data_IF_607551630638
#
_entry.id   IF_607551630638
#
_cell.length_a   1.000
_cell.length_b   1.000
_cell.length_c   1.000
_cell.angle_alpha   90.00
_cell.angle_beta   90.00
_cell.angle_gamma   90.00
#
_symmetry.space_group_name_H-M   'P 1'
#
loop_
_entity.id
_entity.type
_entity.pdbx_description
1 polymer ?
#
# COMPACT_ATOMS: atom_id res chain seq x y z
N UNK A 1 -15.61 19.15 -3.19
CA UNK A 1 -15.86 19.24 -4.94
C UNK A 1 -15.00 18.41 -5.44
N UNK A 2 -13.59 17.79 -4.67
CA UNK A 2 -13.14 16.71 -5.46
C UNK A 2 -13.51 15.27 -4.94
N UNK A 3 -14.67 14.89 -4.32
CA UNK A 3 -15.08 13.50 -4.25
C UNK A 3 -15.91 12.67 -5.53
N UNK A 4 -16.29 14.26 -6.19
CA UNK A 4 -17.26 13.81 -7.56
C UNK A 4 -16.78 13.31 -8.60
N UNK A 5 -15.35 13.40 -9.08
CA UNK A 5 -14.69 13.04 -10.59
C UNK A 5 -14.41 11.44 -10.06
N UNK A 6 -13.90 11.30 -8.55
CA UNK A 6 -13.73 10.14 -8.62
C UNK A 6 -14.47 8.97 -8.61
N UNK A 7 -15.79 9.39 -8.05
CA UNK A 7 -16.99 8.65 -8.38
C UNK A 7 -17.53 8.70 -10.00
N UNK A 8 -16.67 9.16 -10.40
CA UNK A 8 -17.15 8.96 -12.02
C UNK A 8 -16.14 8.08 -12.73
N UNK A 9 -15.06 7.72 -12.41
CA UNK A 9 -13.74 6.93 -12.90
C UNK A 9 -14.20 5.70 -12.46
N UNK A 10 -14.64 5.49 -11.11
CA UNK A 10 -15.14 4.25 -10.44
C UNK A 10 -16.38 3.29 -10.97
N UNK A 11 -16.83 4.71 -11.41
CA UNK A 11 -18.31 3.74 -11.78
C UNK A 11 -18.07 3.43 -13.52
N UNK A 12 -16.95 4.18 -14.42
CA UNK A 12 -16.98 3.37 -15.54
C UNK A 12 -15.69 2.44 -14.90
N UNK A 13 -15.85 1.89 -14.18
CA UNK A 13 -14.79 0.71 -14.16
C UNK A 13 -16.06 -0.23 -13.69
N UNK A 14 -16.73 0.23 -12.86
CA UNK A 14 -18.30 -0.57 -12.44
C UNK A 14 -18.94 -1.15 -13.68
N UNK A 15 -20.03 0.02 -14.54
CA UNK A 15 -20.19 -0.24 -15.63
C UNK A 15 -19.48 -1.15 -16.39
N UNK A 16 -18.35 -1.19 -16.73
CA UNK A 16 -17.87 -2.23 -17.77
C UNK A 16 -17.69 -4.15 -17.15
N UNK A 17 -18.45 -4.31 -15.76
CA UNK A 17 -18.17 -5.21 -15.20
C UNK A 17 -19.62 -5.66 -14.90
N UNK A 18 -19.68 -6.49 -15.80
CA UNK A 18 -21.17 -7.64 -15.25
C UNK A 18 -21.25 -7.63 -13.76
N UNK A 19 -20.27 -7.92 -12.92
CA UNK A 19 -20.26 -8.32 -11.31
C UNK A 19 -20.79 -7.75 -10.67
N UNK A 20 -21.14 -6.04 -11.46
CA UNK A 20 -21.60 -5.48 -10.22
C UNK A 20 -23.30 -5.35 -10.09
N UNK A 21 -24.13 -5.64 -11.64
CA UNK A 21 -24.58 -6.06 -12.00
C UNK A 21 -26.04 -7.15 -11.06
N UNK A 22 -25.19 -7.98 -10.86
CA UNK A 22 -25.52 -8.97 -10.04
C UNK A 22 -25.82 -9.03 -8.27
N UNK A 23 -27.21 -8.30 -8.22
CA UNK A 23 -27.29 -8.05 -6.46
C UNK A 23 -27.11 -9.34 -5.28
N UNK A 24 -27.17 -10.33 -5.76
CA UNK A 24 -26.27 -11.31 -4.95
C UNK A 24 -24.47 -10.90 -4.91
N UNK A 25 -24.01 -10.75 -5.66
CA UNK A 25 -22.41 -10.66 -5.91
C UNK A 25 -22.72 -9.92 -4.78
N UNK A 26 -23.10 -8.62 -4.83
CA UNK A 26 -22.64 -7.17 -4.31
C UNK A 26 -23.54 -7.43 -2.63
N UNK A 27 -24.22 -7.68 -2.69
CA UNK A 27 -24.91 -8.32 -1.33
C UNK A 27 -23.48 -8.91 -0.48
N UNK A 28 -22.91 -10.11 -1.24
CA UNK A 28 -21.96 -11.02 -0.56
C UNK A 28 -20.82 -10.25 -0.38
N UNK A 29 -20.22 -9.36 -1.16
CA UNK A 29 -19.40 -8.42 -1.02
C UNK A 29 -19.50 -7.93 -0.01
N UNK A 30 -20.56 -6.89 0.37
CA UNK A 30 -20.79 -5.96 1.44
C UNK A 30 -20.71 -6.89 2.40
N UNK A 31 -20.91 -8.46 2.80
CA UNK A 31 -20.99 -8.89 4.35
C UNK A 31 -19.60 -9.13 4.28
N UNK A 32 -19.00 -9.54 3.79
CA UNK A 32 -17.79 -10.11 3.48
C UNK A 32 -16.71 -8.94 3.79
N UNK A 33 -16.26 -7.81 3.02
CA UNK A 33 -15.99 -6.14 3.39
C UNK A 33 -16.44 -6.02 4.64
N UNK A 34 -17.53 -6.08 5.49
CA UNK A 34 -17.84 -5.58 7.17
C UNK A 34 -17.41 -6.96 7.83
N UNK A 35 -17.13 -8.28 7.46
CA UNK A 35 -16.77 -9.07 8.16
C UNK A 35 -14.87 -9.00 8.39
N UNK A 36 -14.61 -8.58 7.15
CA UNK A 36 -13.02 -8.31 6.94
C UNK A 36 -12.81 -6.71 7.72
N UNK A 37 -13.63 -5.93 7.74
CA UNK A 37 -13.63 -4.57 8.19
C UNK A 37 -13.50 -4.51 10.11
N UNK A 38 -14.42 -5.31 10.05
CA UNK A 38 -14.53 -5.68 12.13
C UNK A 38 -13.39 -6.66 12.46
N UNK A 39 -12.85 -7.83 11.73
CA UNK A 39 -12.09 -8.05 12.12
C UNK A 39 -10.45 -7.32 11.83
N UNK A 40 -9.98 -6.61 11.40
CA UNK A 40 -9.18 -5.70 11.39
C UNK A 40 -9.04 -4.73 11.96
N UNK A 41 -10.13 -3.97 12.42
CA UNK A 41 -10.68 -2.92 13.47
C UNK A 41 -10.23 -3.75 14.70
N UNK A 42 -10.09 -4.94 14.76
CA UNK A 42 -10.06 -5.78 16.13
C UNK A 42 -8.96 -6.42 16.39
N UNK A 43 -7.74 -6.62 15.54
CA UNK A 43 -6.31 -7.04 15.43
C UNK A 43 -5.96 -5.61 15.60
N UNK A 44 -5.76 -4.81 14.82
CA UNK A 44 -5.22 -3.77 15.08
C UNK A 44 -5.34 -3.05 16.08
N UNK A 45 -6.48 -3.00 16.82
CA UNK A 45 -7.09 -2.22 18.02
C UNK A 45 -6.32 -3.09 19.25
N UNK A 46 -5.82 -4.34 19.20
CA UNK A 46 -5.28 -5.33 19.79
C UNK A 46 -3.38 -4.98 19.35
N UNK A 47 -3.12 -4.89 18.75
CA UNK A 47 -1.53 -4.88 18.45
C UNK A 47 -0.98 -3.79 19.48
N UNK A 48 0.34 -3.75 19.69
CA UNK A 48 0.97 -2.97 20.32
C UNK A 48 2.18 -2.29 19.05
N UNK A 49 1.43 -1.22 18.84
CA UNK A 49 2.00 -0.22 17.34
C UNK A 49 3.53 0.44 18.42
N UNK A 50 4.52 -0.04 17.71
CA UNK A 50 6.01 0.70 17.98
C UNK A 50 6.22 1.80 17.06
N UNK A 51 5.98 3.28 17.52
CA UNK A 51 6.57 3.65 16.16
C UNK A 51 8.01 3.67 16.77
N UNK A 52 9.37 4.05 15.58
CA UNK A 52 10.29 4.54 15.74
C UNK A 52 10.13 6.33 15.64
N UNK A 53 11.53 7.03 15.48
CA UNK A 53 11.54 8.61 15.05
C UNK A 53 11.68 8.34 14.06
N UNK A 54 11.71 7.63 13.00
CA UNK A 54 11.88 7.54 11.72
C UNK A 54 10.21 7.99 11.05
N UNK A 55 8.87 7.35 12.04
CA UNK A 55 7.22 8.07 11.93
C UNK A 55 7.24 8.93 12.20
N UNK A 56 7.95 9.59 12.94
CA UNK A 56 7.31 11.05 13.39
C UNK A 56 8.34 11.85 11.89
N UNK A 57 9.33 11.63 11.69
CA UNK A 57 9.77 12.32 10.48
C UNK A 57 8.81 12.39 8.85
N UNK A 58 8.49 11.27 8.69
CA UNK A 58 7.62 11.02 7.70
C UNK A 58 6.44 11.18 7.85
N UNK A 59 5.90 11.29 8.85
CA UNK A 59 4.46 11.78 9.23
C UNK A 59 4.62 13.51 8.74
N UNK A 60 5.86 14.42 9.10
CA UNK A 60 6.04 15.45 9.13
C UNK A 60 6.01 15.67 7.22
N UNK A 61 6.25 15.19 6.54
CA UNK A 61 6.46 15.17 5.77
C UNK A 61 5.36 15.11 4.54
N UNK A 62 4.53 14.28 5.27
CA UNK A 62 3.27 14.11 4.59
C UNK A 62 2.11 15.36 5.25
N UNK A 63 2.32 15.56 6.37
CA UNK A 63 1.54 17.15 6.67
C UNK A 63 2.06 18.65 6.15
N UNK A 64 3.35 18.20 5.32
CA UNK A 64 3.53 19.36 4.79
C UNK A 64 3.02 19.75 3.03
N UNK A 65 2.25 18.78 2.80
CA UNK A 65 1.47 18.52 1.54
C UNK A 65 2.70 18.31 0.06
N UNK A 66 3.57 17.22 0.88
CA UNK A 66 4.62 16.83 -0.11
C UNK A 66 4.13 15.60 -0.86
N UNK A 67 3.77 15.18 -1.53
CA UNK A 67 3.08 13.87 -2.07
C UNK A 67 4.67 12.87 -2.18
N UNK A 68 4.21 11.52 -1.97
CA UNK A 68 5.76 10.56 -1.78
C UNK A 68 4.99 9.21 -2.58
N UNK A 69 5.97 8.63 -2.92
CA UNK A 69 5.30 7.30 -3.54
C UNK A 69 5.59 5.83 -1.90
N UNK A 70 4.69 5.63 -1.08
CA UNK A 70 5.30 4.74 -0.62
C UNK A 70 5.35 2.85 -0.47
N UNK A 71 6.13 2.99 -0.46
CA UNK A 71 7.15 1.16 -0.63
C UNK A 71 6.81 0.71 0.49
N UNK A 72 6.12 -0.53 0.08
CA UNK A 72 6.16 -1.65 0.89
C UNK A 72 6.13 -3.24 0.49
N UNK A 73 5.98 -4.23 0.60
CA UNK A 73 6.33 -5.38 0.57
C UNK A 73 4.87 -5.81 0.51
N UNK A 74 4.02 -6.58 -0.34
CA UNK A 74 2.86 -7.12 -0.77
C UNK A 74 2.54 -8.23 0.48
N UNK A 75 3.08 -8.80 0.89
CA UNK A 75 3.03 -9.93 2.24
C UNK A 75 2.81 -8.73 4.07
N UNK A 76 3.12 -7.46 3.47
CA UNK A 76 3.19 -6.28 4.83
C UNK A 76 1.95 -5.61 5.07
N UNK A 77 0.97 -5.41 3.20
CA UNK A 77 0.16 -4.60 3.56
C UNK A 77 -0.31 -4.45 4.65
N UNK A 78 -0.98 -5.61 4.97
CA UNK A 78 -2.05 -5.16 5.95
C UNK A 78 -2.32 -4.36 7.28
N UNK A 79 -0.90 -4.50 8.21
CA UNK A 79 -0.39 -3.63 9.17
C UNK A 79 -0.02 -2.21 8.88
N UNK A 80 0.29 -1.45 7.65
CA UNK A 80 0.58 -0.43 7.20
C UNK A 80 -0.40 0.68 6.82
N UNK A 81 -1.52 -0.72 6.43
CA UNK A 81 -2.87 0.12 6.16
C UNK A 81 -3.97 0.97 7.34
N UNK A 82 -3.49 0.55 8.92
CA UNK A 82 -4.11 1.73 9.53
C UNK A 82 -3.80 2.51 10.01
N UNK A 83 -2.01 2.41 9.96
CA UNK A 83 -1.82 3.68 10.23
C UNK A 83 -1.60 4.94 9.76
N UNK A 84 -2.19 5.04 8.35
CA UNK A 84 -2.01 6.27 7.63
C UNK A 84 -3.83 6.62 7.06
N UNK A 85 -4.77 5.52 7.51
CA UNK A 85 -6.19 6.12 7.38
C UNK A 85 -6.28 7.19 7.11
N UNK A 86 -7.52 7.61 6.90
CA UNK A 86 -7.79 9.40 6.81
C UNK A 86 -6.49 10.79 6.32
N UNK A 87 -5.80 9.93 5.76
CA UNK A 87 -5.10 11.12 4.69
C UNK A 87 -5.13 10.98 3.24
N UNK A 88 -4.33 12.42 2.84
CA UNK A 88 -4.29 12.20 1.26
C UNK A 88 -3.62 11.04 0.84
N UNK A 89 -3.68 9.52 0.69
CA UNK A 89 -3.26 8.89 0.34
C UNK A 89 -4.16 7.86 -0.62
N UNK A 90 -3.42 7.53 -2.23
CA UNK A 90 -4.49 6.49 -2.70
C UNK A 90 -3.65 5.38 -2.65
N UNK A 91 -3.88 4.38 -2.85
CA UNK A 91 -3.55 2.82 -2.57
C UNK A 91 -3.51 1.88 -4.02
N UNK A 92 -3.00 1.25 -4.71
CA UNK A 92 -2.77 0.69 -5.72
C UNK A 92 -4.00 -0.98 -5.25
N UNK A 93 -5.16 -1.28 -6.13
CA UNK A 93 -5.93 -2.29 -5.55
C UNK A 93 -6.03 -3.23 -7.13
N UNK A 94 -6.04 -4.32 -7.11
CA UNK A 94 -6.23 -5.11 -8.20
C UNK A 94 -7.74 -5.45 -8.55
N UNK A 95 -8.02 -5.97 -10.41
CA UNK A 95 -9.28 -5.76 -10.56
C UNK A 95 -9.96 -7.07 -10.06
N UNK A 96 -9.61 -8.28 -9.39
CA UNK A 96 -10.18 -9.46 -9.10
C UNK A 96 -11.17 -9.10 -7.94
N UNK A 97 -12.33 -10.22 -7.82
CA UNK A 97 -13.12 -10.18 -6.83
C UNK A 97 -12.42 -9.77 -5.33
N UNK A 98 -11.19 -10.20 -4.96
CA UNK A 98 -10.84 -10.02 -3.56
C UNK A 98 -10.20 -8.38 -3.96
N UNK A 99 -9.71 -8.26 -4.65
CA UNK A 99 -9.55 -6.61 -4.83
C UNK A 99 -10.94 -5.69 -4.62
N UNK A 100 -12.06 -6.46 -5.27
CA UNK A 100 -12.82 -5.76 -4.84
C UNK A 100 -13.74 -5.23 -3.21
N UNK A 101 -13.03 -6.42 -2.28
CA UNK A 101 -13.32 -6.84 -0.89
C UNK A 101 -12.50 -5.26 -0.16
N UNK A 102 -10.86 -5.93 -0.53
CA UNK A 102 -10.10 -4.91 -0.48
C UNK A 102 -10.37 -3.22 -0.61
N UNK A 103 -10.62 -2.99 -1.68
CA UNK A 103 -11.44 -1.56 -2.27
C UNK A 103 -12.45 -1.20 -1.24
N UNK A 104 -13.38 -1.77 -0.99
CA UNK A 104 -14.34 -1.79 0.00
C UNK A 104 -13.82 -0.79 1.51
N UNK A 105 -12.55 -2.04 1.74
CA UNK A 105 -12.31 -1.77 3.06
C UNK A 105 -11.07 -0.51 3.17
N UNK A 106 -10.15 0.13 2.03
CA UNK A 106 -9.65 1.05 2.33
C UNK A 106 -10.40 2.21 1.75
N UNK A 107 -11.76 2.30 1.08
CA UNK A 107 -12.82 3.27 1.40
C UNK A 107 -12.96 3.71 2.74
N UNK A 108 -13.00 2.44 3.48
CA UNK A 108 -14.03 2.92 4.51
C UNK A 108 -12.93 3.25 5.67
N UNK A 109 -11.51 3.26 5.80
CA UNK A 109 -10.19 3.88 5.96
C UNK A 109 -9.88 5.31 5.60
N UNK A 110 -10.68 6.07 4.38
CA UNK A 110 -10.06 6.89 4.02
C UNK A 110 -9.22 7.18 2.80
N UNK A 111 -8.73 5.94 2.40
CA UNK A 111 -8.16 6.16 0.79
C UNK A 111 -8.57 6.09 -0.14
N UNK A 112 -7.80 6.75 -1.23
CA UNK A 112 -8.09 6.54 -2.78
C UNK A 112 -7.99 5.47 -3.29
N UNK A 113 -8.77 4.48 -3.88
CA UNK A 113 -8.57 3.48 -4.76
C UNK A 113 -7.97 3.98 -6.23
N UNK A 114 -6.62 3.62 -6.86
CA UNK A 114 -6.44 2.70 -7.98
C UNK A 114 -6.65 1.66 -8.66
N UNK A 115 -7.52 1.42 -9.15
CA UNK A 115 -8.04 0.01 -9.95
C UNK A 115 -7.15 -0.47 -11.16
N UNK A 116 -6.40 -1.41 -10.76
CA UNK A 116 -5.27 -2.08 -11.93
C UNK A 116 -4.40 -2.92 -11.06
N UNK A 117 -3.43 -3.33 -12.06
CA UNK A 117 -2.62 -3.68 -11.57
C UNK A 117 -1.16 -3.41 -12.75
N UNK A 118 0.35 -3.95 -12.39
CA UNK A 118 1.45 -4.22 -13.29
C UNK A 118 1.04 -5.21 -14.48
N UNK A 119 0.20 -6.24 -14.15
CA UNK A 119 -0.12 -7.09 -15.29
C UNK A 119 -1.54 -7.10 -15.97
N UNK A 120 -2.22 -6.37 -15.59
CA UNK A 120 -3.54 -5.73 -16.13
C UNK A 120 -3.70 -4.00 -16.32
N UNK A 121 -3.57 -3.40 -16.79
CA UNK A 121 -3.61 -1.66 -16.87
C UNK A 121 -2.65 -1.41 -16.50
N UNK A 122 -1.56 -1.45 -16.74
CA UNK A 122 -0.30 -0.72 -15.44
C UNK A 122 0.50 0.37 -15.82
N UNK A 123 -0.08 0.22 -17.26
CA UNK A 123 0.09 1.94 -17.75
C UNK A 123 -1.11 2.84 -17.41
N UNK A 124 -2.31 2.40 -17.34
CA UNK A 124 -3.48 3.37 -16.49
C UNK A 124 -3.01 3.72 -15.06
N UNK A 125 -2.98 2.78 -14.46
CA UNK A 125 -2.58 2.86 -12.96
C UNK A 125 -1.09 3.65 -12.74
N UNK A 126 -0.31 4.02 -13.69
CA UNK A 126 0.71 5.08 -13.29
C UNK A 126 0.32 6.36 -14.14
N UNK A 127 -0.90 6.53 -15.14
CA UNK A 127 -1.29 7.61 -15.21
C UNK A 127 -2.02 8.10 -14.20
N UNK A 128 -2.97 7.42 -13.33
CA UNK A 128 -4.04 7.98 -12.71
C UNK A 128 -3.13 8.37 -11.63
N UNK A 129 -1.93 7.25 -11.13
CA UNK A 129 -1.35 8.09 -9.87
C UNK A 129 -0.43 9.27 -10.23
N UNK A 130 0.15 9.30 -11.38
CA UNK A 130 0.62 10.83 -11.62
C UNK A 130 -0.35 11.51 -11.97
N UNK A 131 -1.40 11.35 -12.23
CA UNK A 131 -2.57 12.62 -11.84
C UNK A 131 -3.30 12.92 -10.43
N UNK A 132 -3.39 12.12 -9.52
CA UNK A 132 -3.42 11.92 -7.67
C UNK A 132 -2.34 12.97 -7.51
N UNK A 133 -0.97 12.70 -7.24
CA UNK A 133 0.10 12.98 -6.91
C UNK A 133 0.30 14.22 -7.43
N UNK A 134 -0.02 14.59 -8.74
CA UNK A 134 0.27 16.40 -9.13
C UNK A 134 -1.71 17.40 -8.13
N UNK A 135 -1.90 16.16 -7.61
CA UNK A 135 -2.93 17.40 -6.50
C UNK A 135 -2.98 16.80 -5.30
N UNK A 136 -1.53 16.20 -4.99
CA UNK A 136 -0.92 16.50 -3.53
C UNK A 136 -1.24 15.02 -2.79
N UNK A 137 -2.20 14.48 -3.30
CA UNK A 137 -1.87 12.82 -2.66
C UNK A 137 -0.46 11.95 -3.03
N UNK A 138 -0.41 11.41 -1.53
CA UNK A 138 0.95 10.21 -1.89
C UNK A 138 0.13 8.74 -2.42
N UNK A 139 0.84 7.98 -3.14
CA UNK A 139 0.60 6.70 -3.20
C UNK A 139 1.25 5.68 -2.91
N UNK A 140 0.73 4.95 -2.23
CA UNK A 140 1.34 3.58 -1.69
C UNK A 140 0.94 2.33 -2.84
N UNK A 141 2.02 1.41 -3.19
CA UNK A 141 2.37 0.50 -4.01
C UNK A 141 2.98 -0.43 -3.00
N UNK A 142 2.21 -1.76 -3.21
CA UNK A 142 3.27 -3.27 -3.08
C UNK A 142 4.16 -3.02 -4.51
N UNK A 143 5.55 -3.25 -3.99
CA UNK A 143 6.09 -3.46 -5.30
C UNK A 143 6.60 -4.47 -5.89
N UNK A 144 6.50 -5.45 -4.93
CA UNK A 144 6.31 -6.91 -5.79
C UNK A 144 4.61 -6.89 -6.60
N UNK A 145 4.09 -6.53 -6.57
CA UNK A 145 3.14 -6.72 -7.18
C UNK A 145 2.15 -7.91 -7.03
N UNK A 146 1.00 -7.97 -7.70
CA UNK A 146 -0.25 -9.28 -7.34
C UNK A 146 0.08 -10.92 -7.54
N UNK A 147 1.27 -10.97 -8.06
CA UNK A 147 1.44 -11.97 -8.90
C UNK A 147 3.50 -12.19 -8.64
N UNK A 148 3.79 -11.44 -7.14
CA UNK A 148 5.21 -11.63 -7.48
C UNK A 148 5.86 -11.78 -8.41
N UNK A 149 7.37 -12.27 -8.83
CA UNK A 149 7.74 -12.96 -7.35
C UNK A 149 8.11 -12.09 -6.25
N UNK A 150 7.89 -12.71 -4.68
CA UNK A 150 8.17 -12.05 -3.89
C UNK A 150 9.44 -11.62 -3.81
N UNK A 151 9.24 -10.15 -3.12
CA UNK A 151 10.61 -9.53 -2.82
C UNK A 151 11.15 -8.66 -4.39
N UNK A 152 10.59 -9.13 -5.15
CA UNK A 152 10.91 -8.19 -6.80
C UNK A 152 10.20 -6.97 -7.09
N UNK A 153 11.12 -6.36 -7.04
CA UNK A 153 10.46 -5.02 -7.94
C UNK A 153 10.09 -4.71 -8.76
N UNK A 154 8.61 -4.10 -9.31
CA UNK A 154 8.42 -3.61 -10.61
C UNK A 154 8.72 -2.44 -10.82
N UNK A 155 8.77 -2.40 -12.32
CA UNK A 155 9.03 -1.27 -12.67
C UNK A 155 8.22 -0.38 -12.63
N UNK A 156 7.36 -0.46 -12.23
CA UNK A 156 6.15 0.34 -11.93
C UNK A 156 6.79 1.88 -11.44
N UNK A 157 6.69 1.27 -10.41
CA UNK A 157 7.23 2.23 -8.93
C UNK A 157 8.58 2.98 -9.63
N UNK A 158 9.29 2.91 -10.05
CA UNK A 158 10.56 3.40 -11.12
C UNK A 158 10.15 4.45 -11.79
N UNK A 159 9.28 3.98 -12.70
CA UNK A 159 8.64 4.69 -13.69
C UNK A 159 7.63 5.59 -13.16
N UNK A 160 7.10 5.62 -12.62
CA UNK A 160 6.48 6.65 -11.25
C UNK A 160 7.03 8.10 -10.98
N UNK A 161 7.92 7.66 -10.46
CA UNK A 161 8.60 8.57 -9.59
C UNK A 161 9.93 9.34 -10.73
N UNK A 162 10.61 8.49 -11.58
CA UNK A 162 11.45 9.34 -12.19
C UNK A 162 9.82 10.47 -13.08
N UNK A 163 9.25 9.99 -13.53
CA UNK A 163 8.03 10.59 -13.87
C UNK A 163 7.50 11.74 -13.09
N UNK A 164 7.08 11.61 -12.15
CA UNK A 164 6.70 12.70 -11.51
C UNK A 164 7.87 13.91 -10.41
N UNK A 165 9.08 12.83 -10.31
CA UNK A 165 10.58 13.54 -9.54
C UNK A 165 9.89 13.63 -7.73
N UNK A 166 8.85 12.60 -7.48
CA UNK A 166 8.67 12.56 -5.80
C UNK A 166 9.26 11.76 -5.42
N UNK A 167 9.67 11.87 -4.22
CA UNK A 167 10.15 10.12 -3.27
C UNK A 167 9.95 9.19 -2.94
N UNK A 168 10.56 8.50 -3.13
CA UNK A 168 9.90 7.31 -2.45
C UNK A 168 10.07 6.85 -1.31
N UNK A 169 9.15 6.10 -0.54
CA UNK A 169 9.20 6.40 0.87
C UNK A 169 9.30 4.71 1.12
N UNK A 170 10.77 4.00 1.55
CA UNK A 170 10.78 2.23 1.78
C UNK A 170 10.19 2.13 3.07
N UNK A 171 9.49 1.11 3.26
CA UNK A 171 8.72 0.63 5.07
C UNK A 171 8.95 -0.44 4.87
N UNK A 172 9.30 -1.17 6.40
CA UNK A 172 10.70 -2.34 7.11
C UNK A 172 8.96 -2.77 7.94
N UNK A 173 8.59 -3.58 7.89
CA UNK A 173 7.96 -3.89 8.91
C UNK A 173 8.32 -5.50 9.99
N UNK A 174 8.32 -5.54 11.32
CA UNK A 174 8.68 -6.22 12.25
C UNK A 174 7.35 -6.75 12.81
N UNK A 175 7.46 -7.85 13.70
CA UNK A 175 6.52 -8.38 14.92
C UNK A 175 7.04 -9.13 15.15
N UNK A 176 6.52 -9.41 16.68
CA UNK A 176 6.93 -10.54 17.49
C UNK A 176 6.64 -12.02 17.56
N UNK A 177 4.88 -11.61 17.12
CA UNK A 177 4.52 -12.73 16.43
C UNK A 177 3.76 -12.51 15.39
N UNK A 178 3.48 -13.38 14.18
CA UNK A 178 3.00 -13.13 12.95
C UNK A 178 2.72 -14.78 12.67
N UNK A 179 1.15 -14.74 12.19
CA UNK A 179 0.85 -16.09 11.07
C UNK A 179 1.44 -15.62 9.88
N UNK A 180 2.31 -16.42 9.18
CA UNK A 180 2.57 -16.36 7.76
C UNK A 180 1.81 -17.41 6.85
N UNK A 181 0.84 -16.88 5.89
CA UNK A 181 0.28 -17.88 5.19
C UNK A 181 1.11 -18.29 4.25
N UNK A 182 0.35 -19.41 3.73
CA UNK A 182 1.22 -19.98 2.61
C UNK A 182 0.57 -20.02 0.98
N UNK A 183 0.80 -18.33 0.77
CA UNK A 183 0.22 -17.56 -0.42
C UNK A 183 1.41 -17.40 -1.45
N UNK A 184 1.10 -16.88 -2.32
CA UNK A 184 3.09 -16.39 -3.11
C UNK A 184 3.95 -15.55 -2.14
N UNK A 185 3.00 -14.53 -1.69
CA UNK A 185 3.77 -12.97 -1.68
C UNK A 185 4.10 -13.62 0.24
N UNK A 186 3.53 -14.51 1.09
CA UNK A 186 3.76 -15.18 2.43
C UNK A 186 2.67 -13.91 3.61
N UNK A 187 2.21 -13.08 2.85
CA UNK A 187 1.21 -12.45 3.91
C UNK A 187 1.69 -12.71 5.39
N UNK A 188 1.62 -11.90 6.01
CA UNK A 188 1.88 -12.10 7.38
C UNK A 188 0.91 -11.07 8.16
N UNK A 189 0.39 -12.22 9.05
CA UNK A 189 -0.98 -11.85 9.59
C UNK A 189 -0.70 -11.87 10.85
N UNK A 190 -0.12 -10.37 11.71
CA UNK A 190 0.30 -10.49 13.23
C UNK A 190 -0.77 -10.85 14.38
N UNK A 191 -0.24 -11.79 14.86
CA UNK A 191 -1.35 -11.94 16.33
C UNK A 191 -2.23 -11.36 17.11
N UNK A 192 -2.88 -11.02 17.32
CA UNK A 192 -3.84 -10.24 18.98
C UNK A 192 -2.77 -9.93 19.96
N UNK A 193 -2.20 -9.36 20.42
CA UNK A 193 -1.65 -8.61 21.49
C UNK A 193 0.25 -8.83 21.02
N UNK A 194 0.47 -8.83 19.65
CA UNK A 194 1.88 -8.57 19.07
C UNK A 194 2.53 -7.66 19.09
N UNK A 195 3.53 -7.31 19.19
CA UNK A 195 4.32 -5.81 19.41
C UNK A 195 4.22 -5.87 17.49
N UNK A 196 4.27 -4.89 16.89
CA UNK A 196 4.37 -4.48 15.69
C UNK A 196 5.23 -3.38 15.75
N UNK A 197 6.45 -3.62 15.04
CA UNK A 197 7.36 -2.04 14.56
C UNK A 197 7.54 -2.07 13.12
N UNK A 198 6.74 -0.70 12.12
CA UNK A 198 6.71 -0.27 11.27
C UNK A 198 7.91 1.34 11.32
N UNK A 199 9.04 0.55 11.33
CA UNK A 199 10.62 1.60 10.30
C UNK A 199 9.77 1.86 8.80
N UNK A 200 10.01 2.93 8.99
CA UNK A 200 9.81 4.30 7.67
C UNK A 200 11.06 4.78 7.38
N UNK A 201 11.83 4.18 6.29
CA UNK A 201 12.56 4.33 5.97
C UNK A 201 13.13 5.96 5.17
N UNK A 202 14.64 6.71 4.98
CA UNK A 202 14.16 8.14 4.59
C UNK A 202 14.02 8.45 3.48
N UNK A 203 13.71 9.39 3.02
CA UNK A 203 13.02 9.84 1.13
C UNK A 203 14.08 9.49 0.53
N UNK A 204 13.98 8.11 -0.67
CA UNK A 204 14.77 7.68 -1.38
C UNK A 204 14.79 8.71 -2.84
N UNK A 205 15.32 9.08 -4.13
CA UNK A 205 15.10 9.72 -4.60
C UNK A 205 15.99 9.41 -6.02
N UNK A 206 14.94 8.94 -7.10
CA UNK A 206 15.76 8.43 -8.08
C UNK A 206 15.90 9.05 -9.21
N UNK A 207 17.08 9.78 -9.36
CA UNK A 207 17.46 10.64 -10.79
C UNK A 207 16.64 9.91 -12.37
N UNK A 208 16.56 10.82 -12.84
CA UNK A 208 15.70 10.00 -14.24
C UNK A 208 16.82 9.87 -15.30
N UNK A 209 18.38 9.67 -14.58
CA UNK A 209 19.30 9.37 -15.75
C UNK A 209 19.62 7.86 -15.26
N UNK A 210 19.66 6.99 -14.42
CA UNK A 210 19.92 5.64 -14.03
C UNK A 210 18.42 5.14 -15.33
N UNK A 211 18.80 3.88 -15.03
CA UNK A 211 18.08 2.12 -15.95
C UNK A 211 16.98 2.13 -14.40
N UNK A 212 15.70 1.65 -15.26
CA UNK A 212 14.70 1.24 -14.31
C UNK A 212 15.32 -0.18 -13.44
N UNK A 213 16.14 -1.08 -13.92
CA UNK A 213 16.85 -2.29 -13.50
C UNK A 213 17.47 -1.34 -12.61
N UNK A 214 18.28 -0.84 -12.53
CA UNK A 214 19.36 -0.04 -11.16
C UNK A 214 18.46 0.13 -10.19
N UNK A 215 17.48 1.15 -10.60
CA UNK A 215 16.58 1.14 -9.65
C UNK A 215 15.69 1.01 -8.97
N UNK A 216 14.80 -0.14 -9.35
CA UNK A 216 14.71 -1.45 -8.97
C UNK A 216 15.18 -1.98 -7.96
N UNK A 217 16.55 -2.81 -8.16
CA UNK A 217 17.85 -2.77 -7.37
C UNK A 217 18.26 -2.17 -6.26
N UNK A 218 18.77 -0.62 -6.50
CA UNK A 218 18.36 0.56 -5.49
C UNK A 218 17.40 0.06 -4.56
N UNK A 219 16.37 0.11 -4.88
CA UNK A 219 14.37 0.57 -4.32
C UNK A 219 14.82 -1.09 -3.12
N UNK A 220 15.23 -2.38 -3.93
CA UNK A 220 15.09 -3.90 -3.14
C UNK A 220 16.33 -3.17 -2.75
N UNK A 221 17.07 -3.39 -2.49
CA UNK A 221 18.18 -3.25 -1.28
C UNK A 221 17.75 -2.41 0.22
N UNK A 222 17.23 -1.29 -0.36
CA UNK A 222 16.88 -0.28 0.73
C UNK A 222 15.88 -0.59 1.37
N UNK A 223 15.07 -1.62 0.21
CA UNK A 223 13.87 -2.18 1.32
C UNK A 223 14.00 -3.29 2.56
N UNK A 224 15.19 -3.88 1.97
CA UNK A 224 15.87 -5.30 2.82
C UNK A 224 16.30 -4.24 4.02
N UNK A 225 16.96 -3.48 4.00
CA UNK A 225 18.04 -2.43 4.96
C UNK A 225 16.61 -2.19 6.17
N UNK A 226 15.50 -1.30 5.64
CA UNK A 226 14.47 -1.18 6.31
C UNK A 226 13.63 -2.13 7.15
N UNK A 227 13.55 -3.35 6.55
CA UNK A 227 13.43 -4.45 7.15
C UNK A 227 13.82 -4.81 8.02
N UNK A 228 15.25 -4.82 7.75
CA UNK A 228 16.26 -5.58 8.60
C UNK A 228 16.31 -4.77 9.98
N UNK A 229 16.60 -3.23 10.08
CA UNK A 229 16.13 -2.49 10.64
C UNK A 229 14.80 -2.41 11.88
N UNK A 230 13.90 -3.03 11.33
CA UNK A 230 12.74 -3.09 12.15
C UNK A 230 13.12 -4.32 12.28
N UNK A 231 13.21 -5.20 12.34
CA UNK A 231 13.63 -6.48 12.99
C UNK A 231 14.79 -6.24 14.42
N UNK A 232 15.99 -5.62 14.14
CA UNK A 232 16.56 -5.54 15.19
C UNK A 232 16.55 -4.84 15.98
N UNK A 233 15.68 -3.55 15.89
CA UNK A 233 15.05 -2.71 16.89
C UNK A 233 13.87 -3.41 17.55
N UNK A 234 13.06 -4.31 16.98
CA UNK A 234 12.15 -5.23 18.05
C UNK A 234 12.69 -5.94 19.19
N UNK A 235 13.27 -6.57 18.59
CA UNK A 235 14.31 -7.19 19.15
C UNK A 235 15.53 -6.73 20.17
N UNK A 236 15.74 -5.72 19.99
CA UNK A 236 16.61 -5.06 21.29
C UNK A 236 15.18 -4.48 22.73
N UNK A 237 14.37 -4.47 22.25
CA UNK A 237 13.46 -4.41 23.04
C UNK A 237 12.62 -2.88 23.30
N UNK A 238 12.46 -2.00 22.18
CA UNK A 238 12.36 -0.73 22.05
C UNK A 238 10.38 -0.58 22.42
#
# INVERSE_FOLDING_TARGET
MISRNFEQIDNLVRNTDDRWADKNYVTGLRIKSLFAQIFNMFLINSLDLISDCSFESAKNLFRKGKPAVMALWHGDFLSCLYNWRNRDIAVVASLSKDGDIITKNLDSLGYQTIRGSSSRGGARVILEAVKLIKKGFSVAITIDGPKGPVHEVKPGIIKLVQKTGVPIIPMGVAYTNSIKLHNWDGTRIPLPFSKTLIHIGEPLFIDSGISIEEGCKKLKDYMFECENFAVKKLKAGC
#
